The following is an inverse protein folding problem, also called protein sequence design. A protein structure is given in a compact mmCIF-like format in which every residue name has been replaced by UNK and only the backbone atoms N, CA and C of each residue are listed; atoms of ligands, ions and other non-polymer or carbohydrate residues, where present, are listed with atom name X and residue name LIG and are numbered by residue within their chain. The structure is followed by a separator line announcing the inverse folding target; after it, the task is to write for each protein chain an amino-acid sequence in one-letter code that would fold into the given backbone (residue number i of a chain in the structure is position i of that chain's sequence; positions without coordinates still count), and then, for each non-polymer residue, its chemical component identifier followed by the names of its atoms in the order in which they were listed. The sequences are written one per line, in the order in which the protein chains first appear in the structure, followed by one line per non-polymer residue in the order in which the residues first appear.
data_IF_504889292514
#
_entry.id   IF_504889292514
#
_cell.length_a   1.000
_cell.length_b   1.000
_cell.length_c   1.000
_cell.angle_alpha   90.00
_cell.angle_beta   90.00
_cell.angle_gamma   90.00
#
_symmetry.space_group_name_H-M   'P 1'
#
loop_
_entity.id
_entity.type
_entity.pdbx_description
1 polymer ?
#
# COMPACT_ATOMS: atom_id res chain seq x y z
N UNK A 1 -28.25 -23.64 -9.20
CA UNK A 1 -28.51 -23.98 -8.12
C UNK A 1 -27.22 -24.64 -7.28
N UNK A 2 -26.87 -26.04 -7.95
CA UNK A 2 -25.74 -26.89 -7.83
C UNK A 2 -23.94 -26.00 -7.86
N UNK A 3 -23.98 -25.04 -8.43
CA UNK A 3 -22.60 -24.13 -9.04
C UNK A 3 -22.63 -23.45 -8.12
N UNK A 4 -22.98 -22.93 -7.07
CA UNK A 4 -23.49 -22.00 -6.10
C UNK A 4 -22.81 -22.42 -4.49
N UNK A 5 -23.39 -23.75 -4.42
CA UNK A 5 -23.30 -24.51 -3.20
C UNK A 5 -21.86 -25.01 -2.83
N UNK A 6 -21.25 -25.47 -4.43
CA UNK A 6 -19.34 -25.83 -4.21
C UNK A 6 -18.85 -24.56 -4.05
N UNK A 7 -19.30 -23.69 -4.68
CA UNK A 7 -18.23 -22.41 -4.28
C UNK A 7 -18.43 -21.92 -2.46
N UNK A 8 -19.38 -21.81 -2.21
CA UNK A 8 -20.02 -21.61 -0.43
C UNK A 8 -18.66 -22.90 0.15
N UNK A 9 -18.77 -23.60 -0.24
CA UNK A 9 -18.41 -24.77 0.82
C UNK A 9 -16.44 -24.36 0.35
N UNK A 10 -16.23 -24.45 -0.89
CA UNK A 10 -14.77 -24.40 -0.62
C UNK A 10 -14.23 -22.60 0.16
N UNK A 11 -15.33 -21.57 -0.39
CA UNK A 11 -14.82 -20.63 0.37
C UNK A 11 -14.87 -20.61 2.41
N UNK A 12 -16.19 -21.66 2.60
CA UNK A 12 -16.03 -21.95 3.84
C UNK A 12 -15.21 -22.64 4.44
N UNK A 13 -14.84 -23.15 4.02
CA UNK A 13 -13.63 -24.41 4.42
C UNK A 13 -12.45 -23.38 4.52
N UNK A 14 -11.73 -22.38 3.22
CA UNK A 14 -10.84 -21.21 3.84
C UNK A 14 -10.96 -20.59 4.78
N UNK A 15 -12.37 -20.19 5.47
CA UNK A 15 -12.92 -19.65 6.29
C UNK A 15 -12.30 -20.67 7.29
N UNK A 16 -12.82 -21.69 7.54
CA UNK A 16 -12.79 -22.57 8.54
C UNK A 16 -11.21 -22.62 9.00
N UNK A 17 -10.07 -22.88 7.98
CA UNK A 17 -9.07 -22.79 8.40
C UNK A 17 -8.44 -21.15 8.54
N UNK A 18 -9.21 -20.26 8.44
CA UNK A 18 -8.88 -19.09 9.20
C UNK A 18 -8.89 -18.86 10.56
N UNK A 19 -10.53 -19.29 11.08
CA UNK A 19 -10.65 -19.47 12.44
C UNK A 19 -9.87 -20.39 13.21
N UNK A 20 -9.83 -21.28 12.88
CA UNK A 20 -8.24 -21.49 13.55
C UNK A 20 -6.71 -21.46 13.92
N UNK A 21 -6.53 -20.35 12.84
CA UNK A 21 -5.48 -19.31 13.24
C UNK A 21 -5.76 -18.24 14.20
N UNK A 22 -7.29 -17.54 13.85
CA UNK A 22 -7.42 -16.19 14.49
C UNK A 22 -7.85 -16.93 16.15
N UNK A 23 -8.01 -17.98 16.23
CA UNK A 23 -8.38 -18.91 18.02
C UNK A 23 -7.00 -18.69 18.99
N UNK A 24 -5.83 -18.05 18.31
CA UNK A 24 -4.15 -18.56 18.60
C UNK A 24 -4.01 -16.75 18.75
N UNK A 25 -4.99 -16.05 18.55
CA UNK A 25 -4.42 -14.42 18.40
C UNK A 25 -5.51 -13.53 19.18
N UNK A 26 -5.99 -14.00 19.72
CA UNK A 26 -7.00 -13.31 20.83
C UNK A 26 -6.61 -12.92 22.24
N UNK A 27 -6.11 -11.82 22.63
CA UNK A 27 -6.23 -10.94 24.00
C UNK A 27 -4.84 -10.88 25.04
N UNK A 28 -4.09 -10.08 24.92
CA UNK A 28 -3.16 -9.17 25.72
C UNK A 28 -3.32 -7.94 25.37
N UNK A 29 -4.14 -7.25 25.98
CA UNK A 29 -4.12 -5.76 26.78
C UNK A 29 -3.56 -4.37 26.32
N UNK A 30 -4.80 -3.71 26.07
CA UNK A 30 -4.38 -2.14 26.34
C UNK A 30 -5.67 -2.31 27.59
N UNK A 31 -4.80 -1.76 28.31
CA UNK A 31 -5.43 -0.57 29.50
C UNK A 31 -4.57 -1.24 30.80
N UNK A 32 -4.01 0.36 31.54
CA UNK A 32 -3.24 0.31 32.38
C UNK A 32 -4.41 0.78 33.36
N UNK A 33 -4.11 0.43 34.69
CA UNK A 33 -4.81 1.13 36.07
C UNK A 33 -4.09 0.37 37.34
N UNK A 34 -3.50 1.35 37.87
CA UNK A 34 -2.55 0.98 39.06
C UNK A 34 -3.39 1.32 39.95
N UNK A 35 -3.88 0.69 41.35
CA UNK A 35 -4.42 0.63 42.26
C UNK A 35 -3.83 -0.80 43.23
N UNK A 36 -3.05 -0.42 44.43
CA UNK A 36 -2.40 -1.35 45.36
C UNK A 36 -3.71 -1.79 46.40
N UNK A 37 -3.96 -2.89 46.30
CA UNK A 37 -4.40 -3.91 47.75
C UNK A 37 -4.39 -4.91 48.01
N UNK A 38 -4.01 -5.75 48.71
CA UNK A 38 -4.12 -6.94 49.38
C UNK A 38 -5.03 -8.34 49.34
N UNK A 39 -4.08 -8.90 49.26
CA UNK A 39 -3.93 -10.59 49.67
C UNK A 39 -5.73 -11.14 50.76
N UNK A 40 -6.59 -12.24 50.28
CA UNK A 40 -6.85 -12.85 51.07
C UNK A 40 -7.42 -13.99 50.06
N UNK A 41 -6.88 -15.05 49.65
CA UNK A 41 -7.39 -16.46 50.58
C UNK A 41 -9.01 -16.56 50.37
N UNK A 42 -9.08 -17.55 50.14
CA UNK A 42 -10.62 -18.63 50.56
C UNK A 42 -10.37 -20.08 49.33
N UNK A 43 -10.49 -21.16 49.71
CA UNK A 43 -10.37 -22.41 49.35
C UNK A 43 -11.55 -22.99 48.66
N UNK A 44 -11.72 -23.58 47.53
CA UNK A 44 -12.58 -24.29 47.91
C UNK A 44 -12.22 -25.92 47.16
N UNK A 45 -12.35 -26.74 47.81
CA UNK A 45 -11.93 -28.38 47.32
C UNK A 45 -12.81 -28.62 45.81
N UNK A 46 -12.28 -29.10 44.58
CA UNK A 46 -12.77 -30.61 43.76
C UNK A 46 -12.13 -31.51 44.11
N UNK A 47 -12.38 -32.52 44.26
CA UNK A 47 -12.44 -34.09 44.20
C UNK A 47 -12.12 -34.33 42.90
N UNK A 48 -10.87 -35.01 43.09
CA UNK A 48 -10.26 -35.64 42.16
C UNK A 48 -10.99 -37.24 41.75
N UNK A 49 -11.53 -37.06 41.00
CA UNK A 49 -11.71 -38.65 39.77
C UNK A 49 -11.29 -39.07 38.81
N UNK A 50 -10.28 -40.18 39.38
CA UNK A 50 -9.09 -40.33 38.43
C UNK A 50 -10.11 -41.75 37.68
N UNK A 51 -10.16 -41.89 36.51
CA UNK A 51 -10.14 -42.92 35.92
C UNK A 51 -9.09 -44.07 35.30
N UNK A 52 -8.59 -44.86 35.80
CA UNK A 52 -7.56 -45.33 34.77
C UNK A 52 -8.31 -46.50 33.72
N UNK A 53 -7.26 -46.21 32.80
CA UNK A 53 -7.61 -46.75 31.79
C UNK A 53 -6.49 -46.63 30.58
N UNK A 54 -6.28 -47.68 29.79
CA UNK A 54 -4.51 -48.03 29.16
C UNK A 54 -4.04 -47.11 28.35
N UNK A 55 -2.16 -46.72 28.24
CA UNK A 55 -1.43 -46.64 27.31
C UNK A 55 -1.97 -46.91 25.77
N UNK A 56 -2.84 -45.82 25.05
CA UNK A 56 -3.03 -46.09 23.58
C UNK A 56 -1.49 -44.95 23.43
N UNK A 57 -0.27 -45.35 23.54
CA UNK A 57 0.82 -44.91 22.90
C UNK A 57 0.38 -44.48 20.90
N UNK A 58 -0.11 -43.42 21.43
CA UNK A 58 -0.46 -42.44 19.85
C UNK A 58 1.05 -42.43 19.26
N UNK A 59 1.74 -43.82 18.11
CA UNK A 59 2.08 -43.26 17.29
C UNK A 59 1.63 -42.03 16.30
N UNK A 60 1.59 -40.65 16.67
CA UNK A 60 1.20 -39.59 15.65
C UNK A 60 2.18 -39.99 14.13
N UNK A 61 1.45 -40.89 13.48
CA UNK A 61 2.57 -40.93 12.15
C UNK A 61 2.04 -39.88 11.50
N UNK A 62 3.01 -38.89 11.38
CA UNK A 62 3.44 -38.06 10.32
C UNK A 62 3.48 -38.08 8.97
N UNK A 63 3.78 -38.96 8.61
CA UNK A 63 4.10 -39.96 7.35
C UNK A 63 3.05 -40.35 6.69
N UNK A 64 1.82 -40.53 7.11
CA UNK A 64 0.30 -40.91 7.30
C UNK A 64 -0.18 -40.06 6.33
N UNK A 65 -0.40 -38.82 7.35
CA UNK A 65 -1.21 -37.73 7.11
C UNK A 65 -0.62 -37.01 5.78
N UNK A 66 0.30 -36.91 5.58
CA UNK A 66 1.08 -36.53 4.09
C UNK A 66 1.22 -37.09 2.83
N UNK A 67 1.35 -38.40 3.11
CA UNK A 67 0.53 -39.34 2.10
C UNK A 67 -1.15 -39.04 1.67
N UNK A 68 -1.94 -39.18 2.35
CA UNK A 68 -3.47 -38.74 2.07
C UNK A 68 -3.76 -37.56 1.92
N UNK A 69 -2.70 -36.83 2.35
CA UNK A 69 -2.82 -35.09 2.04
C UNK A 69 -2.20 -34.95 0.73
N UNK A 70 -1.66 -35.92 0.11
CA UNK A 70 -1.05 -35.78 -1.51
C UNK A 70 -2.19 -36.23 -2.17
N UNK A 71 -2.55 -37.30 -2.13
CA UNK A 71 -3.64 -38.14 -2.49
C UNK A 71 -4.76 -37.44 -2.25
N UNK A 72 -5.82 -36.63 -1.33
CA UNK A 72 -6.28 -35.98 -1.88
C UNK A 72 -6.34 -34.80 -2.80
N UNK A 73 -5.32 -34.00 -2.23
CA UNK A 73 -4.74 -32.67 -3.06
C UNK A 73 -4.66 -33.04 -5.09
N UNK A 74 -3.67 -34.33 -5.30
CA UNK A 74 -4.47 -34.99 -6.45
C UNK A 74 -5.46 -34.84 -7.13
N UNK A 75 -6.40 -35.47 -6.22
CA UNK A 75 -7.64 -35.74 -6.54
C UNK A 75 -8.87 -34.29 -6.97
N UNK A 76 -8.31 -33.58 -5.89
CA UNK A 76 -8.67 -32.54 -6.30
C UNK A 76 -8.49 -31.23 -7.19
N UNK A 77 -6.88 -31.80 -7.59
CA UNK A 77 -6.35 -31.03 -8.31
C UNK A 77 -6.57 -31.44 -9.69
N UNK A 78 -6.76 -32.66 -10.18
CA UNK A 78 -7.76 -32.89 -11.66
C UNK A 78 -9.40 -32.83 -11.29
N UNK A 79 -10.04 -32.50 -10.20
CA UNK A 79 -11.24 -31.99 -10.52
C UNK A 79 -11.59 -30.86 -11.13
N UNK A 80 -10.23 -29.96 -10.49
CA UNK A 80 -10.46 -28.17 -10.58
C UNK A 80 -10.16 -27.96 -12.16
N UNK A 81 -9.19 -28.77 -12.84
CA UNK A 81 -9.01 -29.02 -13.92
C UNK A 81 -10.16 -29.15 -15.35
N UNK A 82 -10.78 -30.10 -15.03
CA UNK A 82 -11.95 -30.76 -15.39
C UNK A 82 -13.16 -29.49 -15.44
N UNK A 83 -13.19 -29.12 -14.44
CA UNK A 83 -14.49 -27.88 -13.93
C UNK A 83 -13.61 -26.73 -14.91
N UNK A 84 -12.47 -26.65 -15.02
CA UNK A 84 -12.06 -25.27 -15.71
C UNK A 84 -12.10 -25.49 -17.30
N UNK A 85 -11.89 -26.85 -18.15
CA UNK A 85 -11.75 -27.13 -18.63
C UNK A 85 -13.34 -27.15 -19.53
N UNK A 86 -14.50 -27.64 -18.50
CA UNK A 86 -16.28 -27.32 -18.81
C UNK A 86 -16.27 -25.92 -18.77
N UNK A 87 -15.45 -25.19 -17.57
CA UNK A 87 -16.16 -23.52 -17.91
C UNK A 87 -15.72 -23.25 -18.85
N UNK A 88 -14.33 -23.22 -19.94
CA UNK A 88 -13.66 -22.49 -20.66
C UNK A 88 -14.31 -23.15 -21.70
N UNK A 89 -15.09 -24.27 -22.19
CA UNK A 89 -15.96 -24.58 -23.50
C UNK A 89 -17.58 -24.14 -23.38
N UNK A 90 -18.27 -23.55 -22.25
CA UNK A 90 -19.35 -23.47 -22.01
C UNK A 90 -19.77 -21.94 -21.82
N UNK A 91 -18.71 -21.02 -21.09
CA UNK A 91 -18.83 -20.18 -20.90
C UNK A 91 -17.71 -19.23 -20.80
N UNK A 92 -16.69 -18.94 -22.07
CA UNK A 92 -15.63 -18.30 -22.04
C UNK A 92 -15.59 -16.87 -21.49
N UNK A 93 -16.50 -16.25 -21.52
CA UNK A 93 -16.72 -14.66 -20.89
C UNK A 93 -16.97 -14.89 -19.17
N UNK A 94 -17.60 -15.81 -18.78
CA UNK A 94 -17.13 -15.91 -17.20
C UNK A 94 -15.50 -17.11 -16.49
N UNK A 95 -15.22 -17.34 -17.63
CA UNK A 95 -14.04 -18.25 -17.06
C UNK A 95 -12.93 -17.26 -17.02
N UNK A 96 -12.86 -16.19 -18.19
CA UNK A 96 -11.93 -15.09 -18.03
C UNK A 96 -11.94 -14.57 -16.93
N UNK A 97 -13.14 -13.91 -16.06
CA UNK A 97 -13.71 -13.44 -14.71
C UNK A 97 -12.83 -14.30 -13.54
N UNK A 98 -13.30 -15.74 -13.59
CA UNK A 98 -13.09 -16.59 -12.93
C UNK A 98 -11.61 -16.89 -12.97
N UNK A 99 -11.05 -16.80 -13.75
CA UNK A 99 -9.67 -17.22 -13.63
C UNK A 99 -8.77 -16.07 -13.37
N UNK A 100 -9.06 -14.89 -13.73
CA UNK A 100 -8.70 -13.58 -12.95
C UNK A 100 -8.93 -13.51 -11.81
N UNK A 101 -9.87 -14.19 -10.89
CA UNK A 101 -10.65 -13.80 -9.76
C UNK A 101 -9.58 -14.70 -8.65
N UNK A 102 -9.09 -16.45 -9.40
CA UNK A 102 -8.70 -17.43 -8.98
C UNK A 102 -6.82 -16.89 -8.61
N UNK A 103 -6.63 -16.56 -10.04
CA UNK A 103 -5.32 -16.10 -9.58
C UNK A 103 -4.55 -14.82 -8.96
N UNK A 104 -5.54 -13.40 -8.88
CA UNK A 104 -5.70 -12.87 -8.01
C UNK A 104 -5.59 -13.13 -6.20
N UNK A 105 -6.18 -14.10 -6.17
CA UNK A 105 -6.47 -14.44 -4.84
C UNK A 105 -5.19 -15.34 -4.78
N UNK A 106 -4.60 -16.04 -5.44
CA UNK A 106 -3.22 -16.67 -4.96
C UNK A 106 -2.34 -16.19 -5.03
N UNK A 107 -1.92 -14.98 -5.81
CA UNK A 107 -1.17 -13.73 -5.52
C UNK A 107 -1.31 -13.06 -4.37
N UNK A 108 -2.49 -12.89 -3.86
CA UNK A 108 -2.44 -11.93 -2.80
C UNK A 108 -2.55 -12.30 -1.29
N UNK A 109 -2.64 -14.71 -1.63
CA UNK A 109 -2.22 -15.00 -0.45
C UNK A 109 -0.78 -15.05 -0.31
N UNK A 110 -0.03 -14.67 -1.79
CA UNK A 110 1.31 -15.43 -1.53
C UNK A 110 2.12 -14.18 -1.17
N UNK A 111 1.12 -12.63 -1.36
CA UNK A 111 2.15 -11.55 -0.52
C UNK A 111 1.81 -11.61 0.92
N UNK A 112 0.71 -11.78 1.09
CA UNK A 112 0.36 -12.04 2.26
C UNK A 112 1.14 -13.30 3.46
N UNK A 113 1.67 -14.30 3.09
CA UNK A 113 2.91 -15.07 3.35
C UNK A 113 4.15 -14.16 3.48
N UNK A 114 4.52 -13.85 2.15
CA UNK A 114 5.53 -12.73 2.44
C UNK A 114 6.04 -11.92 3.36
N UNK A 115 4.61 -10.52 3.27
CA UNK A 115 4.24 -9.71 4.61
C UNK A 115 4.50 -10.46 5.42
N UNK A 116 4.05 -11.96 6.47
CA UNK A 116 4.22 -12.29 7.37
C UNK A 116 5.44 -12.87 8.05
N UNK A 117 6.23 -13.18 6.58
CA UNK A 117 7.57 -13.81 6.66
C UNK A 117 8.45 -12.25 7.05
N UNK A 118 8.08 -11.46 6.22
CA UNK A 118 8.73 -10.03 6.72
C UNK A 118 8.45 -9.48 7.96
N UNK A 119 6.99 -9.70 8.63
CA UNK A 119 6.81 -9.31 10.14
C UNK A 119 7.55 -9.54 11.01
N UNK A 120 7.26 -10.72 11.00
CA UNK A 120 7.97 -12.18 11.69
C UNK A 120 9.23 -12.03 12.22
N UNK A 121 10.29 -11.68 10.93
CA UNK A 121 11.26 -11.38 10.98
C UNK A 121 12.06 -9.64 11.76
N UNK A 122 11.11 -9.29 11.30
CA UNK A 122 11.06 -7.58 12.03
C UNK A 122 11.04 -7.96 13.69
N UNK A 123 10.08 -8.41 13.68
CA UNK A 123 9.72 -9.26 15.25
C UNK A 123 10.85 -9.37 15.70
N UNK A 124 11.35 -11.14 15.16
CA UNK A 124 12.33 -12.01 15.51
C UNK A 124 13.80 -10.73 15.89
N UNK A 125 13.95 -10.19 15.07
CA UNK A 125 15.54 -9.03 14.62
C UNK A 125 15.25 -7.86 15.34
N UNK A 126 14.20 -7.63 16.02
CA UNK A 126 13.85 -6.48 16.60
C UNK A 126 14.28 -4.99 15.21
N UNK A 127 13.89 -5.67 13.95
CA UNK A 127 14.40 -4.33 13.26
C UNK A 127 13.40 -3.35 12.70
N UNK A 128 13.47 -2.09 12.98
CA UNK A 128 12.72 -0.87 12.82
C UNK A 128 12.80 -1.07 11.00
N UNK A 129 11.23 -0.26 11.07
CA UNK A 129 10.55 -0.08 9.43
C UNK A 129 11.82 0.61 8.37
N UNK A 130 12.85 1.35 9.02
CA UNK A 130 13.98 2.14 8.30
C UNK A 130 14.97 1.32 7.66
N UNK A 131 15.55 0.33 8.74
CA UNK A 131 16.25 -0.71 8.23
C UNK A 131 16.26 -1.68 7.30
N UNK A 132 15.00 -2.26 7.31
CA UNK A 132 15.16 -2.84 5.45
C UNK A 132 15.10 -2.40 5.03
N UNK A 133 15.56 -3.82 3.74
CA UNK A 133 15.65 -3.60 2.25
C UNK A 133 14.10 -2.86 1.66
N UNK A 134 14.99 -1.97 0.98
CA UNK A 134 13.80 -1.60 -0.50
C UNK A 134 12.52 -2.32 -1.12
N UNK A 135 13.04 -3.68 -1.15
CA UNK A 135 11.97 -4.73 -1.76
C UNK A 135 10.93 -4.74 -0.88
N UNK A 136 11.46 -5.08 0.34
CA UNK A 136 10.58 -5.53 1.66
C UNK A 136 9.80 -4.60 1.84
N UNK A 137 10.18 -3.01 2.16
CA UNK A 137 9.67 -1.78 2.35
C UNK A 137 8.24 -1.85 1.55
N UNK A 138 8.99 -1.72 -0.10
CA UNK A 138 7.87 -1.52 -1.03
C UNK A 138 6.52 -2.48 -1.08
N UNK A 139 6.60 -4.05 -0.79
CA UNK A 139 5.68 -4.86 -0.28
C UNK A 139 5.08 -4.67 0.50
N UNK A 140 5.52 -4.05 2.07
CA UNK A 140 4.73 -3.51 3.07
C UNK A 140 3.44 -2.86 2.75
N UNK A 141 4.40 -1.91 2.38
CA UNK A 141 3.48 -0.60 1.76
C UNK A 141 2.25 -1.15 1.09
N UNK A 142 2.64 -1.16 -0.25
CA UNK A 142 1.60 -1.92 -1.29
C UNK A 142 0.59 -2.67 -0.67
N UNK A 143 1.19 -3.90 -0.09
CA UNK A 143 -0.06 -4.71 0.71
C UNK A 143 -0.71 -3.58 1.53
N UNK A 144 -0.32 -3.11 2.67
CA UNK A 144 -1.05 -2.71 3.46
C UNK A 144 -2.36 -1.06 2.62
N UNK A 145 -2.21 -0.90 1.45
CA UNK A 145 -2.66 0.03 0.87
C UNK A 145 -3.89 -1.26 0.05
N UNK A 146 -3.73 -2.41 -0.29
CA UNK A 146 -4.22 -3.32 -0.68
C UNK A 146 -5.28 -3.51 0.25
N UNK A 147 -4.89 -3.77 1.26
CA UNK A 147 -5.84 -4.35 2.30
C UNK A 147 -6.70 -3.25 3.15
N UNK A 148 -6.35 -2.40 3.34
CA UNK A 148 -7.42 -1.23 3.40
C UNK A 148 -7.97 -0.45 2.40
N UNK A 149 -7.84 -0.74 0.82
CA UNK A 149 -9.08 -0.92 -0.06
C UNK A 149 -9.85 -2.18 0.12
N UNK A 150 -9.22 -3.54 0.44
CA UNK A 150 -9.78 -4.40 0.18
C UNK A 150 -10.85 -4.29 1.82
N UNK A 151 -10.20 -3.72 2.45
CA UNK A 151 -11.42 -4.08 4.09
C UNK A 151 -12.94 -3.62 4.10
N UNK A 152 -13.48 -2.86 3.28
CA UNK A 152 -15.03 -2.62 3.24
C UNK A 152 -15.55 -3.50 2.62
N UNK A 153 -14.90 -4.70 1.52
CA UNK A 153 -15.80 -5.40 0.63
C UNK A 153 -15.70 -6.70 1.59
N UNK A 154 -15.02 -7.03 2.41
CA UNK A 154 -14.73 -8.05 3.30
C UNK A 154 -15.70 -7.47 4.64
N UNK A 155 -16.09 -6.42 5.07
CA UNK A 155 -17.37 -6.52 6.04
C UNK A 155 -18.50 -6.57 5.36
N UNK A 156 -18.90 -6.36 4.19
CA UNK A 156 -19.89 -5.93 3.42
C UNK A 156 -20.58 -7.63 3.12
N UNK A 157 -19.33 -8.38 2.92
CA UNK A 157 -19.11 -9.95 2.63
C UNK A 157 -19.94 -10.83 3.97
N UNK A 158 -19.68 -10.43 5.24
CA UNK A 158 -19.81 -11.45 6.32
C UNK A 158 -21.12 -11.47 6.46
N UNK A 159 -22.51 -10.65 5.99
CA UNK A 159 -24.30 -11.18 5.57
C UNK A 159 -23.84 -12.13 4.80
N UNK A 160 -24.67 -13.25 5.37
CA UNK A 160 -24.54 -14.78 3.80
C UNK A 160 -25.49 -14.17 2.50
N UNK A 161 -26.22 -13.24 2.65
CA UNK A 161 -27.08 -12.25 2.03
C UNK A 161 -25.85 -11.19 0.96
N UNK A 162 -24.82 -10.69 1.49
CA UNK A 162 -24.48 -9.62 1.08
C UNK A 162 -23.40 -10.05 0.22
N UNK A 163 -23.29 -11.59 0.04
CA UNK A 163 -22.31 -12.13 -1.15
C UNK A 163 -22.66 -11.39 -2.30
N UNK A 164 -23.81 -11.89 -2.87
CA UNK A 164 -24.66 -11.04 -4.16
C UNK A 164 -24.58 -9.78 -4.81
N UNK A 165 -24.47 -9.11 -3.33
CA UNK A 165 -24.27 -7.65 -3.59
C UNK A 165 -22.75 -7.10 -3.57
N UNK A 166 -21.65 -8.24 -2.85
CA UNK A 166 -20.32 -7.79 -3.77
C UNK A 166 -20.24 -8.39 -4.64
N UNK A 167 -20.73 -8.80 -5.20
CA UNK A 167 -20.09 -9.41 -6.45
C UNK A 167 -21.01 -8.48 -7.55
N UNK A 168 -22.35 -7.48 -7.50
CA UNK A 168 -22.71 -6.84 -8.34
C UNK A 168 -21.57 -5.55 -7.86
N UNK A 169 -21.30 -5.05 -6.83
CA UNK A 169 -20.60 -3.98 -6.40
C UNK A 169 -19.11 -4.17 -7.18
N UNK A 170 -18.49 -5.26 -7.33
CA UNK A 170 -17.41 -5.83 -7.62
C UNK A 170 -17.29 -5.48 -9.49
N UNK A 171 -18.44 -5.97 -10.25
CA UNK A 171 -18.58 -5.41 -11.36
C UNK A 171 -18.66 -4.26 -11.75
N UNK A 172 -19.74 -3.68 -11.22
CA UNK A 172 -19.66 -1.94 -11.77
C UNK A 172 -18.84 -1.14 -10.69
N UNK A 173 -18.43 -1.60 -9.86
CA UNK A 173 -16.83 -0.58 -9.12
C UNK A 173 -15.62 -0.97 -8.77
N UNK A 174 -15.17 -1.82 -10.43
CA UNK A 174 -13.82 -2.31 -9.98
C UNK A 174 -12.60 -1.55 -9.78
N UNK A 175 -13.12 -0.07 -9.99
CA UNK A 175 -11.80 0.80 -9.86
C UNK A 175 -11.44 0.99 -7.77
N UNK A 176 -12.98 0.94 -7.61
CA UNK A 176 -12.75 1.19 -6.03
C UNK A 176 -12.84 0.44 -5.09
N UNK A 177 -13.44 -0.87 -5.14
CA UNK A 177 -12.94 -2.09 -4.43
C UNK A 177 -12.51 -3.29 -4.91
N UNK A 178 -11.65 -3.38 -5.66
CA UNK A 178 -10.46 -4.60 -6.53
C UNK A 178 -9.19 -3.95 -6.36
N UNK A 179 -8.75 -4.60 -5.28
CA UNK A 179 -7.06 -4.98 -5.70
C UNK A 179 -6.42 -4.91 -6.63
N UNK A 180 -5.17 -4.24 -7.09
CA UNK A 180 -4.92 -4.30 -8.36
C UNK A 180 -4.63 -6.12 -8.81
N UNK A 181 -4.17 -6.67 -8.30
CA UNK A 181 -4.30 -8.18 -8.13
C UNK A 181 -5.23 -8.94 -9.19
N UNK A 182 -6.61 -8.27 -9.32
CA UNK A 182 -8.15 -8.55 -9.73
C UNK A 182 -7.75 -7.80 -11.30
N UNK A 183 -7.27 -6.99 -11.17
CA UNK A 183 -7.38 -6.18 -12.82
C UNK A 183 -6.48 -6.80 -13.60
N UNK A 184 -7.22 -6.78 -15.02
CA UNK A 184 -6.47 -7.47 -16.06
C UNK A 184 -5.31 -6.15 -16.64
N UNK A 185 -4.43 -6.93 -17.11
CA UNK A 185 -3.24 -6.18 -17.46
C UNK A 185 -3.69 -5.01 -18.39
N UNK A 186 -4.93 -4.59 -19.36
CA UNK A 186 -5.27 -3.37 -19.88
C UNK A 186 -5.73 -2.08 -18.75
N UNK A 187 -6.86 -2.86 -17.96
CA UNK A 187 -7.51 -1.80 -16.22
C UNK A 187 -6.21 -1.32 -15.97
N UNK A 188 -5.18 -2.18 -15.29
CA UNK A 188 -4.20 -1.45 -15.15
C UNK A 188 -3.69 -0.34 -15.14
N UNK A 189 -2.95 -0.54 -16.78
CA UNK A 189 -2.05 0.73 -17.54
C UNK A 189 -3.43 2.14 -17.56
N UNK A 190 -4.76 1.77 -17.88
CA UNK A 190 -6.05 2.50 -17.60
C UNK A 190 -5.92 3.17 -16.52
N UNK A 191 -6.52 2.57 -15.62
CA UNK A 191 -6.64 3.06 -14.43
C UNK A 191 -5.16 4.05 -14.09
N UNK A 192 -4.03 3.33 -14.02
CA UNK A 192 -2.68 4.32 -13.67
C UNK A 192 -2.78 5.20 -14.21
N UNK A 193 -3.20 5.83 -15.60
CA UNK A 193 -3.18 6.88 -16.45
C UNK A 193 -4.30 7.71 -15.73
N UNK A 194 -5.35 7.05 -15.58
CA UNK A 194 -7.04 7.77 -15.20
C UNK A 194 -6.57 8.77 -13.58
N UNK A 195 -5.80 7.71 -12.51
CA UNK A 195 -4.98 8.16 -11.50
C UNK A 195 -4.15 9.22 -11.59
N UNK A 196 -3.34 8.81 -12.64
CA UNK A 196 -2.24 10.03 -12.52
C UNK A 196 -3.01 11.23 -13.31
N UNK A 197 -4.02 11.05 -14.20
CA UNK A 197 -4.48 12.67 -14.19
C UNK A 197 -5.46 13.18 -13.74
N UNK A 198 -6.08 12.41 -12.18
CA UNK A 198 -6.60 13.24 -11.38
C UNK A 198 -5.78 13.68 -10.76
N UNK A 199 -4.19 13.23 -10.37
CA UNK A 199 -3.01 13.55 -9.73
C UNK A 199 -2.85 15.25 -10.61
N UNK A 200 -2.73 14.96 -11.69
CA UNK A 200 -1.82 16.27 -12.76
C UNK A 200 -2.89 17.20 -12.16
N UNK A 201 -4.06 17.46 -11.85
CA UNK A 201 -5.19 18.65 -11.68
C UNK A 201 -5.09 19.34 -10.48
N UNK A 202 -3.98 18.95 -9.66
CA UNK A 202 -3.88 19.10 -8.94
C UNK A 202 -2.20 19.99 -8.59
N UNK A 203 -1.47 19.36 -9.55
CA UNK A 203 -0.32 20.31 -9.62
C UNK A 203 -0.34 22.02 -9.99
N UNK A 204 -1.44 22.49 -10.90
CA UNK A 204 -1.04 24.26 -10.93
C UNK A 204 -2.25 24.59 -9.31
N UNK A 205 -3.07 24.42 -8.66
CA UNK A 205 -3.67 24.48 -7.15
C UNK A 205 -2.47 24.52 -6.32
N UNK A 206 -1.52 23.50 -6.33
CA UNK A 206 0.40 23.88 -5.36
C UNK A 206 0.49 24.68 -5.87
N UNK A 207 0.95 24.84 -7.00
CA UNK A 207 2.09 26.34 -7.64
C UNK A 207 1.64 27.31 -7.02
N UNK A 208 -0.10 28.08 -7.22
CA UNK A 208 -0.73 28.90 -6.49
C UNK A 208 -0.42 29.12 -5.53
N UNK A 209 -0.75 28.05 -4.96
CA UNK A 209 -0.75 28.29 -2.90
C UNK A 209 0.87 28.11 -2.61
N UNK A 210 1.56 27.68 -2.95
CA UNK A 210 3.18 28.10 -3.21
C UNK A 210 3.38 29.68 -3.56
N UNK A 211 3.20 30.14 -4.95
CA UNK A 211 3.40 31.46 -4.88
C UNK A 211 2.71 32.89 -3.88
N UNK A 212 1.26 32.17 -3.37
CA UNK A 212 0.43 32.67 -2.14
C UNK A 212 1.37 33.03 -1.23
N UNK A 213 2.01 31.55 -0.54
CA UNK A 213 2.21 31.84 0.08
C UNK A 213 3.48 32.33 0.12
N UNK A 214 4.56 32.53 -0.51
CA UNK A 214 5.67 33.08 -0.96
C UNK A 214 5.69 34.76 -0.67
N UNK A 215 5.02 35.19 -0.85
CA UNK A 215 4.55 36.76 -1.14
C UNK A 215 4.28 36.77 1.05
N UNK A 216 4.21 36.02 1.71
CA UNK A 216 4.43 36.37 2.96
C UNK A 216 5.79 35.88 3.95
N UNK A 217 6.38 35.60 3.03
CA UNK A 217 7.85 35.00 3.55
C UNK A 217 8.66 36.53 4.16
N UNK A 218 9.56 36.66 4.80
CA UNK A 218 9.90 37.87 5.80
C UNK A 218 11.51 37.63 4.92
N UNK A 219 11.78 36.53 4.81
CA UNK A 219 13.45 36.26 4.37
C UNK A 219 13.25 36.71 2.81
N UNK A 220 13.98 38.33 2.82
CA UNK A 220 13.58 38.57 0.95
C UNK A 220 14.45 37.34 -0.33
N UNK A 221 15.71 36.76 0.52
CA UNK A 221 16.18 35.99 -0.55
C UNK A 221 15.45 34.71 -0.89
N UNK A 222 15.25 34.52 0.38
CA UNK A 222 14.17 33.20 0.58
C UNK A 222 13.36 33.09 -0.87
N UNK A 223 12.66 34.42 -0.11
CA UNK A 223 11.33 34.95 -1.00
C UNK A 223 11.21 34.50 -2.48
N UNK A 224 12.18 35.08 -2.75
CA UNK A 224 13.02 35.71 -4.24
C UNK A 224 13.26 34.00 -5.06
N UNK A 225 14.02 32.81 -4.58
CA UNK A 225 14.43 32.40 -4.74
C UNK A 225 13.23 31.29 -5.20
N UNK A 226 11.96 31.21 -3.87
CA UNK A 226 10.49 30.55 -3.84
C UNK A 226 9.85 30.54 -5.32
N UNK A 227 9.83 32.52 -5.25
CA UNK A 227 9.58 32.65 -6.47
C UNK A 227 9.67 32.26 -7.96
N UNK A 228 11.20 32.63 -7.92
CA UNK A 228 11.61 31.86 -9.24
C UNK A 228 11.65 30.47 -9.64
N UNK A 229 11.68 29.96 -8.54
CA UNK A 229 11.46 28.20 -8.56
C UNK A 229 10.44 27.99 -9.04
N UNK A 230 9.00 28.71 -8.73
CA UNK A 230 7.26 28.75 -9.52
C UNK A 230 7.15 29.27 -10.27
N UNK A 231 7.81 30.28 -10.77
CA UNK A 231 8.11 30.75 -12.26
C UNK A 231 8.75 29.65 -13.30
N UNK A 232 9.82 29.62 -12.95
CA UNK A 232 10.54 28.53 -13.92
C UNK A 232 9.43 27.20 -14.05
N UNK A 233 9.15 26.75 -12.97
CA UNK A 233 7.87 25.58 -13.48
C UNK A 233 6.33 26.00 -13.95
N UNK A 234 6.14 27.08 -13.99
CA UNK A 234 5.05 27.58 -14.69
C UNK A 234 5.78 27.85 -16.10
N UNK A 235 6.62 28.73 -16.34
CA UNK A 235 7.30 28.65 -17.71
C UNK A 235 7.56 27.21 -18.31
N UNK A 236 7.10 26.00 -17.89
CA UNK A 236 7.46 24.67 -18.61
C UNK A 236 8.84 24.18 -18.67
N UNK A 237 9.40 24.98 -17.81
CA UNK A 237 11.30 24.11 -17.04
C UNK A 237 10.93 23.59 -16.41
N UNK A 238 12.07 22.63 -16.05
CA UNK A 238 12.57 21.65 -14.97
C UNK A 238 13.68 22.46 -14.03
N UNK A 239 13.38 22.28 -12.70
CA UNK A 239 13.90 22.87 -11.99
C UNK A 239 15.37 22.07 -11.64
N UNK A 240 16.26 22.76 -11.42
CA UNK A 240 17.81 21.90 -10.73
C UNK A 240 17.38 21.72 -9.23
N UNK A 241 18.38 20.27 -9.02
CA UNK A 241 18.15 19.73 -7.94
C UNK A 241 18.41 21.06 -6.57
N UNK A 242 20.09 21.69 -7.32
CA UNK A 242 20.17 22.67 -6.44
C UNK A 242 19.31 23.73 -6.08
N UNK A 243 18.44 24.24 -6.87
CA UNK A 243 17.07 25.27 -6.93
C UNK A 243 16.46 25.04 -5.96
N UNK A 244 15.89 23.22 -6.08
CA UNK A 244 15.01 22.80 -5.02
C UNK A 244 15.10 23.09 -3.83
N UNK A 245 16.94 22.57 -3.49
CA UNK A 245 17.37 22.44 -1.91
C UNK A 245 17.77 23.88 -1.25
N UNK A 246 17.87 24.90 -2.73
CA UNK A 246 18.25 25.82 -1.91
C UNK A 246 16.76 26.61 -1.39
N UNK A 247 15.86 26.20 -1.09
CA UNK A 247 14.35 26.79 -0.31
C UNK A 247 14.17 25.67 0.62
N UNK A 248 14.50 24.81 0.59
CA UNK A 248 14.42 23.47 1.96
C UNK A 248 14.40 24.27 3.62
N UNK A 249 14.74 25.49 4.16
CA UNK A 249 14.78 26.15 5.23
C UNK A 249 13.24 26.47 5.43
N UNK A 250 12.52 27.06 4.32
CA UNK A 250 11.13 27.28 4.17
C UNK A 250 9.91 25.77 4.79
N UNK A 251 10.45 24.89 4.47
CA UNK A 251 9.45 23.32 4.56
C UNK A 251 9.80 22.91 5.70
N UNK A 252 10.76 23.41 6.86
CA UNK A 252 11.03 23.03 8.18
C UNK A 252 9.98 23.13 9.24
N UNK A 253 9.68 24.45 8.74
CA UNK A 253 8.53 25.14 9.70
C UNK A 253 7.67 26.15 9.18
N UNK A 254 6.97 27.45 9.88
CA UNK A 254 6.38 28.15 9.22
C UNK A 254 7.14 29.10 7.95
N UNK A 255 6.53 28.89 6.78
CA UNK A 255 4.92 28.62 6.56
C UNK A 255 4.91 27.47 5.92
N UNK A 256 5.30 26.47 5.47
CA UNK A 256 5.51 25.47 4.49
C UNK A 256 5.37 24.10 4.57
N UNK A 257 5.74 24.05 6.14
CA UNK A 257 5.86 22.92 6.94
C UNK A 257 4.32 22.13 6.92
N UNK A 258 4.85 20.88 7.03
CA UNK A 258 3.29 20.18 7.33
C UNK A 258 2.62 20.56 8.60
N UNK A 259 2.71 20.56 9.45
CA UNK A 259 2.09 21.34 10.29
C UNK A 259 1.51 22.24 10.78
N UNK A 260 2.09 23.38 9.97
CA UNK A 260 1.93 24.88 9.60
C UNK A 260 1.23 25.57 8.90
N UNK A 261 1.72 24.69 7.73
CA UNK A 261 0.73 24.77 6.54
C UNK A 261 -0.69 24.93 6.15
N UNK A 262 -1.80 26.15 5.54
CA UNK A 262 -3.26 26.09 5.33
C UNK A 262 -3.57 24.45 4.79
N UNK A 263 -4.51 24.59 5.55
CA UNK A 263 -5.60 23.04 5.29
C UNK A 263 -5.60 22.90 3.64
N UNK A 264 -6.22 24.21 2.70
CA UNK A 264 -6.37 24.31 1.94
C UNK A 264 -5.12 23.78 0.67
N UNK A 265 -4.47 24.52 1.17
CA UNK A 265 -2.93 23.86 0.64
C UNK A 265 -2.51 22.30 0.72
N UNK A 266 -2.73 21.89 2.14
CA UNK A 266 -3.18 20.25 2.53
C UNK A 266 -4.05 19.64 1.51
N UNK A 267 -5.34 20.24 1.60
CA UNK A 267 -5.99 19.62 0.95
C UNK A 267 -5.81 19.59 -1.09
N UNK A 268 -5.07 20.43 -1.23
CA UNK A 268 -4.52 20.17 -2.65
C UNK A 268 -3.21 19.13 -2.94
N UNK A 269 -2.15 19.08 -2.09
CA UNK A 269 -1.33 18.17 -1.92
C UNK A 269 -1.59 16.49 -1.59
N UNK A 270 -2.59 16.82 -0.92
CA UNK A 270 -2.99 15.10 -0.45
C UNK A 270 -3.49 14.07 -1.63
N UNK A 271 -3.83 14.49 -2.62
CA UNK A 271 -4.48 13.64 -4.23
C UNK A 271 -3.23 13.39 -4.36
N UNK A 272 -1.86 14.17 -4.46
CA UNK A 272 -0.41 13.61 -4.94
C UNK A 272 -0.38 12.35 -4.12
N UNK A 273 -0.23 11.94 -2.79
CA UNK A 273 -0.01 10.70 -2.31
C UNK A 273 -1.01 9.62 -2.31
N UNK A 274 -1.97 10.13 -3.22
CA UNK A 274 -3.60 9.02 -2.78
C UNK A 274 -4.30 9.36 -2.07
N UNK A 275 -3.95 9.94 -1.03
CA UNK A 275 -5.01 10.78 0.12
C UNK A 275 -6.03 11.51 0.22
N UNK A 276 -7.27 11.11 0.74
CA UNK A 276 -8.50 11.48 1.07
C UNK A 276 -8.29 12.62 0.96
N UNK A 277 -8.60 14.04 0.35
CA UNK A 277 -8.66 15.29 1.19
C UNK A 277 -9.96 15.52 1.76
N UNK A 278 -10.98 15.09 1.69
CA UNK A 278 -11.98 15.04 3.06
C UNK A 278 -12.01 14.94 4.41
N UNK A 279 -10.98 14.93 4.74
CA UNK A 279 -10.58 14.59 6.27
C UNK A 279 -10.54 16.21 6.80
N UNK A 280 -11.06 16.20 8.34
CA UNK A 280 -10.65 17.45 9.53
C UNK A 280 -9.08 17.90 8.90
N UNK A 281 -8.84 18.64 9.24
CA UNK A 281 -7.68 19.14 9.11
C UNK A 281 -6.28 18.90 9.67
N UNK A 282 -6.55 18.75 10.96
CA UNK A 282 -6.04 17.86 11.82
C UNK A 282 -5.22 16.30 11.23
N UNK A 283 -6.14 15.74 10.50
CA UNK A 283 -6.17 14.39 10.25
C UNK A 283 -5.15 14.18 8.61
N UNK A 284 -5.80 15.29 7.92
CA UNK A 284 -4.71 15.34 6.98
C UNK A 284 -3.60 15.40 7.22
N UNK A 285 -2.88 16.88 8.00
CA UNK A 285 -1.58 16.71 8.14
C UNK A 285 -0.84 15.91 9.07
N UNK A 286 -1.80 15.09 9.52
CA UNK A 286 -1.41 14.08 10.23
C UNK A 286 -1.22 12.71 9.06
N UNK A 287 -2.35 12.27 8.76
CA UNK A 287 -2.14 11.24 7.26
C UNK A 287 -0.46 12.08 6.26
N UNK A 288 -0.56 12.64 5.62
CA UNK A 288 0.40 13.47 5.11
C UNK A 288 1.67 13.49 5.52
N UNK A 289 1.68 13.63 6.98
CA UNK A 289 3.23 13.87 7.73
C UNK A 289 3.87 11.95 7.32
N UNK A 290 2.54 11.77 7.74
CA UNK A 290 3.01 9.75 7.87
C UNK A 290 3.43 8.60 6.36
N UNK A 291 2.97 9.11 5.18
CA UNK A 291 3.15 9.30 4.00
C UNK A 291 4.25 9.74 3.47
N UNK A 292 4.22 11.13 3.65
CA UNK A 292 5.80 11.76 3.94
C UNK A 292 7.18 10.95 3.81
N UNK A 293 6.85 10.59 5.52
CA UNK A 293 8.12 10.27 6.13
C UNK A 293 8.05 8.55 5.82
N UNK A 294 7.09 7.99 5.10
CA UNK A 294 7.05 6.66 4.70
C UNK A 294 7.67 6.86 3.47
N UNK A 295 7.68 7.15 2.33
CA UNK A 295 8.21 7.73 1.48
C UNK A 295 10.03 8.12 1.50
N UNK A 296 10.20 9.12 2.74
CA UNK A 296 11.41 9.76 2.54
C UNK A 296 11.82 8.38 2.81
N UNK A 297 11.62 7.72 3.81
CA UNK A 297 12.00 6.03 4.11
C UNK A 297 12.53 5.06 3.14
N UNK A 298 11.20 5.05 2.43
CA UNK A 298 11.58 4.26 0.94
C UNK A 298 12.40 5.00 0.33
N UNK A 299 12.70 5.93 -0.01
CA UNK A 299 13.77 7.25 -0.89
C UNK A 299 15.17 6.33 -0.11
N UNK A 300 15.52 6.54 1.02
CA UNK A 300 16.44 6.16 1.84
C UNK A 300 17.51 4.62 1.68
N UNK A 301 15.97 3.81 1.29
CA UNK A 301 16.27 2.37 1.32
C UNK A 301 16.36 2.19 0.09
N UNK A 302 15.94 2.98 -0.78
CA UNK A 302 16.12 2.81 -2.40
C UNK A 302 17.74 3.31 -2.90
N UNK A 303 18.26 4.67 -2.30
CA UNK A 303 19.32 4.91 -2.50
C UNK A 303 20.70 4.26 -1.98
N UNK A 304 20.24 3.26 -0.91
CA UNK A 304 20.91 1.78 -0.81
C UNK A 304 21.00 1.17 -1.60
N UNK A 305 20.04 0.37 -2.28
CA UNK A 305 19.69 -0.06 -3.01
C UNK A 305 20.66 0.28 -4.00
N UNK A 306 20.13 1.38 -5.04
CA UNK A 306 20.51 2.28 -6.27
C UNK A 306 19.69 1.85 -7.29
N UNK A 307 19.50 3.01 -7.82
CA UNK A 307 18.44 2.77 -9.09
C UNK A 307 19.08 1.92 -10.32
N UNK A 308 19.99 1.16 -10.00
CA UNK A 308 21.12 0.82 -11.06
C UNK A 308 20.32 -0.81 -11.05
N UNK A 309 19.85 -1.46 -10.05
CA UNK A 309 19.51 -2.55 -9.50
C UNK A 309 18.34 -2.74 -9.75
N UNK A 310 17.33 -1.85 -10.27
CA UNK A 310 16.12 -1.86 -10.16
C UNK A 310 15.25 -2.53 -11.58
N UNK A 311 14.72 -3.66 -11.53
CA UNK A 311 13.84 -4.40 -12.59
C UNK A 311 13.37 -3.10 -13.56
N UNK A 312 13.20 -3.41 -14.55
CA UNK A 312 12.34 -2.14 -15.69
C UNK A 312 11.03 -1.70 -14.90
N UNK A 313 10.10 -2.84 -14.39
CA UNK A 313 8.77 -3.27 -13.77
C UNK A 313 9.09 -2.00 -12.57
N UNK A 314 10.49 -2.45 -11.57
CA UNK A 314 10.29 -2.10 -10.11
C UNK A 314 10.42 -0.06 -10.45
N UNK A 315 11.32 -0.01 -11.59
CA UNK A 315 11.88 1.15 -12.25
C UNK A 315 10.63 2.04 -12.18
N UNK A 316 9.74 1.73 -13.02
CA UNK A 316 8.38 2.29 -13.65
C UNK A 316 7.50 2.36 -12.47
N UNK A 317 7.60 1.90 -11.98
CA UNK A 317 6.71 1.76 -10.29
C UNK A 317 6.91 2.59 -9.57
N UNK A 318 8.31 2.66 -9.39
CA UNK A 318 8.92 3.57 -8.02
C UNK A 318 8.87 4.77 -8.89
N UNK A 319 8.83 5.40 -10.04
CA UNK A 319 8.66 6.51 -10.89
C UNK A 319 7.47 7.01 -10.42
N UNK A 320 6.21 6.36 -10.48
CA UNK A 320 4.91 6.55 -10.78
C UNK A 320 4.55 6.78 -9.13
N UNK A 321 5.00 6.29 -8.23
CA UNK A 321 4.74 6.50 -6.76
C UNK A 321 4.92 7.92 -6.51
N UNK A 322 5.96 8.20 -7.13
CA UNK A 322 6.58 9.62 -6.51
C UNK A 322 5.94 10.57 -7.49
N UNK A 323 5.33 10.42 -8.61
CA UNK A 323 4.46 11.68 -9.57
C UNK A 323 4.36 11.47 -10.96
N UNK A 324 5.65 10.52 -10.71
CA UNK A 324 5.56 10.65 -12.77
C UNK A 324 4.44 9.56 -13.41
N UNK A 325 4.34 9.81 -14.86
CA UNK A 325 3.93 9.13 -15.74
C UNK A 325 4.32 8.20 -16.17
N UNK A 326 5.33 7.15 -15.59
CA UNK A 326 6.18 6.43 -16.40
C UNK A 326 6.20 5.06 -17.49
N UNK A 327 4.78 5.07 -17.59
CA UNK A 327 3.99 4.51 -18.83
C UNK A 327 4.46 4.70 -20.06
N UNK A 328 4.61 5.77 -20.13
CA UNK A 328 5.12 6.86 -21.30
C UNK A 328 6.31 6.80 -21.68
N UNK A 329 7.15 6.86 -20.98
CA UNK A 329 8.94 7.09 -20.47
C UNK A 329 9.38 5.75 -20.85
N UNK A 330 10.76 6.70 -21.53
CA UNK A 330 11.74 5.47 -21.40
C UNK A 330 12.18 4.85 -20.33
N UNK A 331 12.36 3.87 -20.04
CA UNK A 331 13.21 3.35 -19.39
C UNK A 331 14.60 4.19 -19.13
N UNK A 332 15.51 4.47 -19.58
CA UNK A 332 16.59 5.69 -19.33
C UNK A 332 16.25 6.39 -18.80
N UNK A 333 15.13 7.52 -19.46
CA UNK A 333 14.57 8.73 -18.84
C UNK A 333 14.08 8.82 -17.41
N UNK A 334 13.24 7.46 -17.26
CA UNK A 334 12.48 6.94 -15.80
C UNK A 334 13.90 6.77 -14.55
N UNK A 335 14.64 6.47 -15.07
CA UNK A 335 16.32 6.43 -14.50
C UNK A 335 16.76 7.76 -13.87
N UNK A 336 16.88 8.19 -15.38
CA UNK A 336 17.74 9.61 -14.92
C UNK A 336 16.32 10.57 -13.90
N UNK A 337 15.59 10.60 -13.81
CA UNK A 337 14.54 11.27 -13.48
C UNK A 337 14.65 10.78 -11.93
N UNK A 338 14.41 9.65 -11.39
CA UNK A 338 14.16 8.81 -10.15
C UNK A 338 15.93 9.34 -9.50
N UNK A 339 16.54 9.27 -10.22
CA UNK A 339 18.16 10.06 -10.05
C UNK A 339 18.05 11.26 -9.30
N UNK A 340 17.21 12.19 -9.96
CA UNK A 340 17.14 13.40 -9.57
C UNK A 340 16.17 13.13 -8.37
N UNK A 341 15.24 12.96 -8.31
CA UNK A 341 14.23 12.90 -7.38
C UNK A 341 14.96 12.13 -6.19
N UNK A 342 16.09 11.17 -6.23
CA UNK A 342 16.73 10.57 -5.06
C UNK A 342 17.60 11.30 -4.57
N UNK A 343 18.26 12.48 -5.36
CA UNK A 343 19.59 13.19 -5.16
C UNK A 343 18.63 14.49 -4.42
N UNK A 344 17.62 14.86 -4.22
CA UNK A 344 16.56 15.49 -3.59
C UNK A 344 16.07 15.11 -2.26
N UNK A 345 15.54 13.90 -2.03
CA UNK A 345 14.95 12.93 -1.24
C UNK A 345 16.25 12.79 -0.02
N UNK A 346 17.87 12.65 -0.59
CA UNK A 346 18.22 11.87 0.46
C UNK A 346 19.03 13.16 0.90
N UNK A 347 18.47 14.17 0.31
CA UNK A 347 19.63 15.29 1.24
C UNK A 347 18.44 16.12 2.35
N UNK A 348 17.10 15.71 2.77
CA UNK A 348 16.19 16.45 2.95
C UNK A 348 16.40 15.20 4.68
N UNK A 349 15.83 16.13 5.57
CA UNK A 349 15.55 15.95 7.03
C UNK A 349 13.89 15.48 7.28
N UNK A 350 14.10 14.51 8.54
CA UNK A 350 12.50 14.72 8.44
C UNK A 350 11.75 15.98 8.53
N UNK A 351 12.09 16.73 9.38
CA UNK A 351 11.10 18.02 9.25
C UNK A 351 10.85 18.42 7.81
N UNK A 352 11.83 18.54 7.08
CA UNK A 352 11.89 18.77 5.59
C UNK A 352 11.04 17.98 4.92
N UNK A 353 9.88 17.27 4.87
CA UNK A 353 9.25 16.05 4.37
C UNK A 353 8.32 17.03 3.25
N UNK A 354 8.04 17.95 4.20
CA UNK A 354 7.08 18.93 3.23
C UNK A 354 7.67 19.22 2.08
N UNK A 355 8.94 19.33 1.52
CA UNK A 355 9.23 19.66 0.37
C UNK A 355 9.39 18.43 -0.26
N UNK A 356 9.88 17.31 -0.03
CA UNK A 356 9.50 16.18 -0.71
C UNK A 356 8.29 16.37 -1.44
N UNK A 357 7.08 16.80 -0.80
CA UNK A 357 6.04 16.17 -1.33
C UNK A 357 5.28 17.02 -2.55
N UNK A 358 6.40 18.63 -2.51
CA UNK A 358 6.36 19.57 -3.26
C UNK A 358 7.10 19.16 -4.39
N UNK A 359 7.87 18.49 -3.84
CA UNK A 359 9.19 18.41 -5.61
C UNK A 359 8.28 17.44 -6.39
N UNK A 360 7.40 16.55 -5.78
CA UNK A 360 6.54 15.87 -6.64
C UNK A 360 5.66 16.71 -8.12
N UNK A 361 5.79 17.98 -7.46
CA UNK A 361 5.37 18.73 -8.58
C UNK A 361 5.79 19.84 -9.28
N UNK A 362 7.23 20.04 -8.74
CA UNK A 362 8.07 20.28 -9.09
C UNK A 362 8.97 19.96 -10.32
N UNK A 363 9.26 18.03 -10.23
CA UNK A 363 10.23 17.68 -11.07
C UNK A 363 9.10 16.53 -11.88
N UNK A 364 7.86 16.64 -11.81
CA UNK A 364 6.88 15.84 -12.81
C UNK A 364 6.10 16.63 -13.40
N UNK A 365 5.69 17.83 -13.70
CA UNK A 365 4.35 18.60 -14.12
C UNK A 365 5.36 18.91 -15.28
N UNK A 366 6.80 19.17 -15.99
CA UNK A 366 7.56 19.52 -16.97
C UNK A 366 8.45 18.06 -17.57
N UNK A 367 8.16 17.37 -16.80
CA UNK A 367 8.96 15.91 -17.59
C UNK A 367 8.42 15.14 -18.25
N UNK A 368 8.85 14.56 -19.33
CA UNK A 368 10.35 14.58 -20.23
C UNK A 368 9.63 16.32 -20.54
N UNK A 369 11.20 16.93 -20.61
CA UNK A 369 11.23 18.34 -20.93
C UNK A 369 10.49 18.13 -22.73
N UNK A 370 9.10 18.08 -22.94
CA UNK A 370 8.87 18.11 -24.05
C UNK A 370 9.96 19.58 -24.89
N UNK A 371 10.83 19.48 -25.91
CA UNK A 371 11.33 20.68 -26.63
C UNK A 371 10.26 21.32 -27.04
N UNK A 372 10.68 22.90 -26.65
CA UNK A 372 9.64 23.77 -27.10
C UNK A 372 9.36 23.01 -28.67
N UNK A 373 8.32 23.12 -29.31
CA UNK A 373 7.31 23.48 -30.28
C UNK A 373 7.96 24.94 -30.81
N UNK A 374 9.26 25.39 -31.26
CA UNK A 374 9.16 26.28 -31.65
C UNK A 374 8.74 26.47 -33.46
#
# INVERSE_FOLDING_TARGET
MRVITVTTVTVSNMALSCSSLCSHLSLIRLCGLRTNRITNVLYSPRVSYQPRLPLCRYYSSSKVRRGIGRYVSSRLQRANSKYEGFLKRRFPRFFQLYHTFVEGFKLLFQDARDVKRIKTRMFSEKLQFQDLPYRDMEKLRQFRRNVVKAFPLVVISIPPFANYLVFVLMYFFPRQLLIPHFWTPRQQVEFQALYHSLRARHHWPVLKGLENTSRHVTDGQLQRRLTDLCAKVQNGENPKVSEILAVRALFSGPPLGIKRMSVDHMRHISPLLFLTPRLPGFLIGRRLNSHALELLQLDRALSRLGPNQLSDSELRQACYIRGLHSNSLGINQCREWLSQWLQVSSSLKDSEVSLLLHSIVFLSVNYPNSPSRH
#
